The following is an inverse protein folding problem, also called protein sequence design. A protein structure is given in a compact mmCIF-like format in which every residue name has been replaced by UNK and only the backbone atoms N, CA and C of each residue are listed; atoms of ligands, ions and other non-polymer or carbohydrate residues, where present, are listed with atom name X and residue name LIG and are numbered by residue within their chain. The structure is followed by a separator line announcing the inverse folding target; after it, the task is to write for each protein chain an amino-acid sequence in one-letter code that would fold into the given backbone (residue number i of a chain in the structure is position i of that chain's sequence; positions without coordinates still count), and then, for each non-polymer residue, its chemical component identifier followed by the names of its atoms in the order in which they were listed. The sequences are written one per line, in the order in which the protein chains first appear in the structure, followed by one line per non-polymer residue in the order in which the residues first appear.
data_IF_057554530223
#
_entry.id   IF_057554530223
#
_cell.length_a   1.000
_cell.length_b   1.000
_cell.length_c   1.000
_cell.angle_alpha   90.00
_cell.angle_beta   90.00
_cell.angle_gamma   90.00
#
_symmetry.space_group_name_H-M   'P 1'
#
loop_
_entity.id
_entity.type
_entity.pdbx_description
1 polymer ?
#
# COMPACT_ATOMS: atom_id res chain seq x y z
N UNK A 1 13.41 -11.05 38.15
CA UNK A 1 13.96 -9.90 37.27
C UNK A 1 14.43 -8.81 38.00
N UNK A 2 15.73 -8.85 37.40
CA UNK A 2 16.71 -7.28 37.73
C UNK A 2 16.23 -6.24 37.18
N UNK A 3 15.54 -5.04 37.60
CA UNK A 3 15.21 -3.54 36.85
C UNK A 3 16.44 -3.38 35.82
N UNK A 4 17.85 -3.63 35.94
CA UNK A 4 18.88 -3.05 35.39
C UNK A 4 18.90 -4.34 33.96
N UNK A 5 18.16 -5.25 34.03
CA UNK A 5 18.78 -6.17 33.12
C UNK A 5 17.09 -6.30 31.47
N UNK A 6 16.14 -5.62 32.55
CA UNK A 6 15.31 -4.99 31.78
C UNK A 6 15.54 -3.59 31.02
N UNK A 7 15.78 -2.71 31.66
CA UNK A 7 16.30 -0.93 31.17
C UNK A 7 17.43 -1.49 30.39
N UNK A 8 18.32 -2.19 30.39
CA UNK A 8 19.56 -2.56 29.52
C UNK A 8 19.08 -2.95 28.16
N UNK A 9 17.99 -4.34 28.43
CA UNK A 9 17.60 -4.89 27.17
C UNK A 9 16.75 -4.12 26.28
N UNK A 10 15.87 -3.02 27.00
CA UNK A 10 15.42 -2.11 26.17
C UNK A 10 16.52 -0.95 25.76
N UNK A 11 17.43 -0.52 26.11
CA UNK A 11 18.51 0.40 25.81
C UNK A 11 18.60 -0.42 24.83
N UNK A 12 19.52 -1.80 24.47
CA UNK A 12 19.80 -2.43 23.68
C UNK A 12 18.67 -2.27 21.94
N UNK A 13 17.53 -2.92 22.66
CA UNK A 13 16.60 -2.66 21.32
C UNK A 13 16.55 -1.23 20.30
N UNK A 14 16.90 -0.43 21.54
CA UNK A 14 16.45 1.34 20.62
C UNK A 14 17.78 1.31 19.98
N UNK A 15 18.78 0.48 20.23
CA UNK A 15 20.51 0.98 19.82
C UNK A 15 20.49 0.27 18.28
N UNK A 16 19.66 -1.30 18.58
CA UNK A 16 19.50 -2.11 17.52
C UNK A 16 18.21 -1.48 16.16
N UNK A 17 17.05 -0.90 17.02
CA UNK A 17 16.50 -0.18 16.24
C UNK A 17 17.19 1.28 14.78
N UNK A 18 18.11 2.01 16.05
CA UNK A 18 18.59 3.10 15.63
C UNK A 18 19.41 2.52 13.89
N UNK A 19 20.28 2.07 14.41
CA UNK A 19 21.44 1.17 13.49
C UNK A 19 20.68 0.20 12.33
N UNK A 20 19.06 -0.20 12.87
CA UNK A 20 18.61 -0.96 11.24
C UNK A 20 18.05 0.55 10.27
N UNK A 21 17.23 1.65 10.85
CA UNK A 21 17.21 2.99 10.77
C UNK A 21 18.58 3.16 9.82
N UNK A 22 19.87 3.62 10.21
CA UNK A 22 20.75 4.06 9.48
C UNK A 22 21.62 3.14 8.20
N UNK A 23 20.52 1.63 8.59
CA UNK A 23 21.11 1.16 7.50
C UNK A 23 20.42 1.08 6.23
N UNK A 24 18.90 0.93 6.26
CA UNK A 24 17.77 1.45 5.43
C UNK A 24 18.23 2.55 5.21
N UNK A 25 18.35 3.79 5.48
CA UNK A 25 18.19 4.90 4.74
C UNK A 25 19.81 4.85 4.09
N UNK A 26 20.96 4.22 4.21
CA UNK A 26 21.92 3.96 3.59
C UNK A 26 21.45 2.99 2.27
N UNK A 27 20.86 2.12 2.31
CA UNK A 27 20.33 1.02 1.10
C UNK A 27 19.20 2.43 0.54
N UNK A 28 18.78 2.71 0.95
CA UNK A 28 17.83 3.99 0.02
C UNK A 28 18.53 5.08 -0.67
N UNK A 29 19.86 5.17 -0.22
CA UNK A 29 20.30 6.11 -1.14
C UNK A 29 21.44 5.43 -1.87
N UNK A 30 21.77 4.21 -1.91
CA UNK A 30 22.54 3.36 -2.93
C UNK A 30 21.60 3.04 -3.85
N UNK A 31 20.73 2.47 -3.66
CA UNK A 31 19.50 2.23 -4.94
C UNK A 31 19.19 3.62 -5.65
N UNK A 32 19.15 4.75 -5.21
CA UNK A 32 19.35 5.92 -5.76
C UNK A 32 20.00 6.61 -6.82
N UNK A 33 21.60 6.04 -6.27
CA UNK A 33 22.71 6.39 -7.41
C UNK A 33 23.07 5.71 -8.11
N UNK A 34 22.65 4.29 -8.19
CA UNK A 34 22.57 3.50 -9.20
C UNK A 34 21.65 3.35 -10.65
N UNK A 35 20.60 4.20 -10.46
CA UNK A 35 19.51 4.26 -11.38
C UNK A 35 20.17 5.65 -12.25
N UNK A 36 20.63 5.68 -13.02
CA UNK A 36 20.74 6.36 -13.91
C UNK A 36 20.60 5.95 -15.33
N UNK A 37 19.37 6.29 -16.19
CA UNK A 37 18.74 6.14 -17.01
C UNK A 37 17.42 5.38 -17.23
N UNK A 38 16.32 6.56 -17.36
CA UNK A 38 15.14 6.55 -18.17
C UNK A 38 14.29 7.41 -17.64
N UNK A 39 14.25 8.37 -18.43
CA UNK A 39 12.64 9.25 -17.91
C UNK A 39 11.09 8.94 -18.08
N UNK A 40 10.56 7.95 -18.09
CA UNK A 40 9.74 7.82 -18.24
C UNK A 40 8.84 6.43 -17.11
N UNK A 41 8.89 6.56 -16.30
CA UNK A 41 7.79 5.56 -15.17
C UNK A 41 8.00 5.92 -13.67
N UNK A 42 8.57 6.42 -13.02
CA UNK A 42 8.87 6.86 -12.10
C UNK A 42 7.73 7.51 -11.22
N UNK A 43 7.11 6.52 -11.14
CA UNK A 43 6.03 6.64 -10.35
C UNK A 43 5.93 5.79 -8.73
N UNK A 44 6.34 6.85 -7.39
CA UNK A 44 6.93 6.56 -6.28
C UNK A 44 6.41 4.82 -6.02
N UNK A 45 4.84 4.63 -6.57
CA UNK A 45 4.54 3.69 -5.56
C UNK A 45 3.92 2.15 -7.01
N UNK A 46 4.77 2.47 -8.07
CA UNK A 46 4.25 1.80 -8.73
C UNK A 46 4.64 0.07 -8.00
N UNK A 47 3.58 -0.57 -7.76
CA UNK A 47 4.15 -2.03 -6.97
C UNK A 47 3.97 -1.96 -5.27
N UNK A 48 3.31 -0.63 -4.79
CA UNK A 48 3.06 -0.43 -3.42
C UNK A 48 2.31 -1.88 -2.98
N UNK A 49 1.01 -2.36 -3.56
CA UNK A 49 0.43 -3.51 -3.21
C UNK A 49 1.12 -4.57 -4.02
N UNK A 50 2.64 -4.94 -4.41
CA UNK A 50 2.94 -5.64 -4.90
C UNK A 50 4.47 -6.12 -4.28
N UNK A 51 4.27 -5.73 -2.82
CA UNK A 51 5.11 -6.36 -1.81
C UNK A 51 5.08 -7.89 -1.78
N UNK A 52 5.81 -8.94 -1.16
CA UNK A 52 5.43 -10.38 -1.26
C UNK A 52 4.85 -10.65 -0.25
N UNK A 53 3.92 -9.88 0.59
CA UNK A 53 3.30 -10.43 1.63
C UNK A 53 1.48 -10.15 1.02
N UNK A 54 1.22 -9.59 0.01
CA UNK A 54 0.01 -9.44 -0.68
C UNK A 54 -0.17 -10.23 -2.34
N UNK A 55 1.31 -10.83 -2.47
CA UNK A 55 0.83 -11.41 -4.10
C UNK A 55 0.45 -12.69 -4.07
N UNK A 56 -1.00 -12.77 -4.49
CA UNK A 56 -1.51 -13.59 -5.27
C UNK A 56 -1.58 -13.23 -6.66
N UNK A 57 -0.73 -14.28 -7.63
CA UNK A 57 -1.11 -14.67 -8.86
C UNK A 57 -1.41 -13.81 -9.59
N UNK A 58 -0.81 -12.82 -10.50
CA UNK A 58 -0.91 -13.11 -11.74
C UNK A 58 0.31 -11.80 -11.84
N UNK A 59 1.36 -12.18 -12.32
CA UNK A 59 1.98 -11.86 -13.69
C UNK A 59 1.92 -11.98 -14.64
N UNK A 60 1.75 -10.77 -15.67
CA UNK A 60 1.82 -11.12 -17.08
C UNK A 60 0.40 -10.63 -17.87
N UNK A 61 0.08 -9.25 -18.08
CA UNK A 61 0.17 -9.13 -19.54
C UNK A 61 -0.42 -7.72 -19.70
N UNK A 62 0.43 -6.66 -20.05
CA UNK A 62 0.07 -5.74 -20.51
C UNK A 62 0.66 -5.42 -21.86
N UNK A 63 0.47 -6.23 -22.66
CA UNK A 63 0.36 -6.04 -24.94
C UNK A 63 -0.44 -7.19 -25.01
N UNK A 64 -0.99 -7.23 -25.88
CA UNK A 64 -2.26 -7.53 -26.68
C UNK A 64 -3.64 -8.29 -26.04
N UNK A 65 -4.52 -7.29 -25.75
CA UNK A 65 -5.99 -7.06 -25.74
C UNK A 65 -6.23 -7.37 -26.85
N UNK A 66 -6.63 -8.92 -27.70
CA UNK A 66 -7.27 -9.48 -28.45
C UNK A 66 -7.15 -11.22 -28.14
N UNK A 67 -8.21 -11.64 -28.05
CA UNK A 67 -8.66 -13.53 -28.08
C UNK A 67 -8.07 -14.06 -26.73
N UNK A 68 -9.16 -14.14 -25.52
CA UNK A 68 -9.54 -15.26 -25.72
C UNK A 68 -10.60 -15.24 -24.53
N UNK A 69 -11.53 -15.96 -24.94
CA UNK A 69 -13.11 -15.87 -23.53
C UNK A 69 -12.63 -17.66 -23.56
N UNK A 70 -13.28 -17.80 -22.55
CA UNK A 70 -13.41 -19.40 -21.88
C UNK A 70 -12.48 -19.59 -20.23
N UNK A 71 -13.16 -20.05 -20.11
CA UNK A 71 -12.95 -21.28 -18.85
C UNK A 71 -11.40 -21.27 -17.76
N UNK A 72 -11.84 -20.87 -16.45
CA UNK A 72 -11.96 -21.96 -15.52
C UNK A 72 -11.70 -21.07 -13.97
N UNK A 73 -12.17 -21.12 -13.33
CA UNK A 73 -13.05 -22.27 -12.10
C UNK A 73 -11.70 -22.42 -11.12
N UNK A 74 -12.68 -22.11 -9.91
CA UNK A 74 -12.24 -22.38 -8.85
C UNK A 74 -11.42 -21.59 -7.64
N UNK A 75 -12.01 -21.13 -6.24
CA UNK A 75 -12.15 -21.12 -5.22
C UNK A 75 -10.87 -21.05 -4.17
N UNK A 76 -11.24 -20.65 -3.14
CA UNK A 76 -10.71 -20.49 -2.05
C UNK A 76 -10.31 -18.90 -1.04
N UNK A 77 -11.43 -18.67 -0.75
CA UNK A 77 -11.33 -18.18 0.67
C UNK A 77 -10.58 -16.78 1.21
N UNK A 78 -10.29 -15.76 0.78
CA UNK A 78 -10.31 -14.27 1.24
C UNK A 78 -10.91 -13.17 0.60
N UNK A 79 -11.41 -12.40 0.84
CA UNK A 79 -12.28 -11.80 -0.26
C UNK A 79 -11.84 -10.31 -0.28
N UNK A 80 -10.41 -10.28 -1.05
CA UNK A 80 -9.69 -9.29 -1.06
C UNK A 80 -10.31 -8.85 -3.15
N UNK A 81 -10.42 -7.74 -2.76
CA UNK A 81 -10.80 -6.92 -4.38
C UNK A 81 -9.97 -6.25 -4.63
N UNK A 82 -8.93 -6.68 -5.66
CA UNK A 82 -8.23 -5.30 -6.16
C UNK A 82 -8.61 -4.86 -7.65
N UNK A 83 -8.58 -3.94 -7.77
CA UNK A 83 -9.07 -3.07 -8.77
C UNK A 83 -8.25 -2.15 -9.51
N UNK A 84 -7.37 -1.99 -10.41
CA UNK A 84 -6.47 -1.71 -10.94
C UNK A 84 -7.11 -0.80 -12.24
N UNK A 85 -7.46 0.25 -11.83
CA UNK A 85 -7.84 1.81 -12.42
C UNK A 85 -6.83 2.14 -13.48
N UNK A 86 -7.11 3.08 -14.38
CA UNK A 86 -6.11 3.87 -14.76
C UNK A 86 -5.85 5.26 -13.64
N UNK A 87 -6.69 5.08 -12.85
CA UNK A 87 -6.83 6.63 -12.01
C UNK A 87 -6.40 6.38 -10.62
N UNK A 88 -6.71 4.87 -10.49
CA UNK A 88 -6.01 4.77 -9.16
C UNK A 88 -5.71 2.97 -8.77
N UNK A 89 -5.23 2.80 -7.66
CA UNK A 89 -5.10 1.60 -7.44
C UNK A 89 -6.05 1.32 -5.98
N UNK A 90 -6.14 0.29 -5.55
CA UNK A 90 -7.68 0.13 -4.47
C UNK A 90 -7.16 -1.15 -4.03
N UNK A 91 -6.58 -1.60 -2.86
CA UNK A 91 -6.90 -2.60 -1.77
C UNK A 91 -8.06 -2.59 -0.79
N UNK A 92 -8.79 -3.66 -0.64
CA UNK A 92 -9.60 -3.63 0.61
C UNK A 92 -9.35 -5.09 1.10
N UNK A 93 -9.84 -4.58 2.63
CA UNK A 93 -9.54 -5.59 3.42
C UNK A 93 -10.64 -5.49 4.36
N UNK A 94 -11.44 -6.67 4.49
CA UNK A 94 -13.05 -6.48 5.39
C UNK A 94 -12.52 -7.79 6.71
N UNK A 95 -12.34 -7.33 7.90
CA UNK A 95 -12.52 -7.74 9.14
C UNK A 95 -14.09 -7.89 9.99
N UNK A 96 -14.63 -9.12 9.78
CA UNK A 96 -15.89 -8.91 10.07
C UNK A 96 -16.42 -8.03 9.77
N UNK A 97 -16.84 -6.86 10.71
CA UNK A 97 -17.68 -5.68 10.42
C UNK A 97 -17.29 -4.18 10.54
N UNK A 98 -15.78 -4.77 10.43
CA UNK A 98 -15.01 -3.39 9.94
C UNK A 98 -14.31 -3.87 8.55
N UNK A 99 -14.05 -2.82 7.84
CA UNK A 99 -13.53 -2.68 6.18
C UNK A 99 -12.17 -1.66 6.48
N UNK A 100 -11.05 -2.64 6.01
CA UNK A 100 -9.95 -1.23 5.91
C UNK A 100 -9.18 -1.02 4.30
N UNK A 101 -9.89 0.11 3.69
CA UNK A 101 -10.02 0.19 2.25
C UNK A 101 -8.78 1.23 1.74
N UNK A 102 -7.40 0.78 1.31
CA UNK A 102 -6.56 1.78 0.78
C UNK A 102 -6.70 2.02 -0.35
N UNK A 103 -6.47 3.37 -0.92
CA UNK A 103 -6.37 3.53 -2.65
C UNK A 103 -5.38 4.96 -2.45
N UNK A 104 -4.91 4.21 -3.41
CA UNK A 104 -3.44 5.38 -3.88
C UNK A 104 -3.32 5.39 -5.20
N UNK A 105 -3.40 6.94 -5.63
CA UNK A 105 -3.55 7.85 -6.63
C UNK A 105 -2.93 9.20 -7.04
N UNK A 106 -3.21 9.23 -8.09
CA UNK A 106 -2.41 10.73 -8.31
C UNK A 106 -2.75 11.76 -7.78
N UNK A 107 -2.34 12.52 -6.70
CA UNK A 107 -2.70 13.90 -5.91
C UNK A 107 -3.59 15.00 -6.56
N UNK A 108 -5.01 15.09 -6.02
CA UNK A 108 -5.62 15.91 -7.28
C UNK A 108 -6.81 16.93 -6.40
N UNK A 109 -6.78 18.10 -6.07
CA UNK A 109 -7.43 19.30 -5.12
C UNK A 109 -8.77 18.70 -4.92
N UNK A 110 -9.58 18.25 -3.94
CA UNK A 110 -10.74 17.98 -3.79
C UNK A 110 -11.19 16.61 -3.85
N UNK A 111 -10.01 15.92 -4.09
CA UNK A 111 -10.67 14.43 -4.39
C UNK A 111 -10.60 13.75 -2.80
N UNK A 112 -10.09 13.81 -1.74
CA UNK A 112 -10.30 13.35 -0.68
C UNK A 112 -11.92 13.72 0.33
N UNK A 113 -12.48 14.87 -0.40
CA UNK A 113 -13.82 15.39 0.20
C UNK A 113 -14.39 14.75 -0.84
N UNK A 114 -13.98 14.47 -2.06
CA UNK A 114 -15.10 13.81 -2.84
C UNK A 114 -14.93 12.11 -2.32
N UNK A 115 -14.36 11.44 -2.25
CA UNK A 115 -14.04 10.05 -1.28
C UNK A 115 -14.62 10.29 0.13
N UNK A 116 -14.78 11.21 0.69
CA UNK A 116 -15.51 11.40 2.22
C UNK A 116 -16.70 11.49 1.80
N UNK A 117 -17.15 12.02 1.22
CA UNK A 117 -18.94 12.40 0.56
C UNK A 117 -19.27 11.00 0.35
N UNK A 118 -18.45 10.07 -1.18
CA UNK A 118 -18.91 9.13 -1.24
C UNK A 118 -18.97 7.67 -0.23
N UNK A 119 -18.02 7.74 0.15
CA UNK A 119 -18.38 7.11 1.78
C UNK A 119 -19.61 7.05 2.47
N UNK A 120 -19.88 8.21 2.69
CA UNK A 120 -21.15 8.71 3.48
C UNK A 120 -22.42 8.54 2.88
N UNK A 121 -22.39 8.82 1.62
CA UNK A 121 -23.44 8.14 0.86
C UNK A 121 -23.42 6.48 0.78
N UNK A 122 -22.33 5.83 1.20
CA UNK A 122 -22.59 4.21 0.98
C UNK A 122 -23.04 4.07 2.75
N UNK A 123 -23.34 4.95 3.39
CA UNK A 123 -23.77 4.46 5.15
C UNK A 123 -22.34 3.92 5.74
N UNK A 124 -20.94 4.25 5.18
CA UNK A 124 -19.85 3.54 5.63
C UNK A 124 -19.18 4.71 6.77
N UNK A 125 -18.96 4.58 8.14
CA UNK A 125 -18.38 5.03 9.17
C UNK A 125 -17.36 5.09 9.17
N UNK A 126 -16.65 6.31 8.83
CA UNK A 126 -14.94 6.48 8.72
C UNK A 126 -14.38 6.70 10.12
N UNK A 127 -13.76 5.49 10.95
CA UNK A 127 -13.24 5.18 11.79
C UNK A 127 -11.79 5.83 12.18
N UNK A 128 -10.58 5.90 11.10
CA UNK A 128 -9.34 6.10 10.84
C UNK A 128 -9.44 6.72 9.53
N UNK A 129 -8.50 7.84 9.41
CA UNK A 129 -8.27 8.30 8.23
C UNK A 129 -6.65 8.08 8.22
N UNK A 130 -5.77 7.84 7.48
CA UNK A 130 -4.53 8.19 7.37
C UNK A 130 -4.30 8.75 6.00
N UNK A 131 -3.40 9.68 5.88
CA UNK A 131 -3.20 10.34 4.01
C UNK A 131 -1.40 10.77 4.26
N UNK A 132 -0.71 9.50 3.27
CA UNK A 132 0.39 9.92 3.12
C UNK A 132 0.55 10.23 1.52
N UNK A 133 1.87 10.85 1.30
CA UNK A 133 2.11 12.52 0.11
C UNK A 133 3.14 11.80 0.01
N UNK A 134 3.33 11.35 -1.38
CA UNK A 134 5.08 11.32 -1.79
C UNK A 134 5.09 11.33 -3.11
N UNK A 135 5.79 12.67 -3.64
CA UNK A 135 6.36 12.56 -5.18
C UNK A 135 4.81 12.63 -6.12
N UNK A 136 4.15 13.49 -5.67
CA UNK A 136 2.51 14.02 -6.38
C UNK A 136 1.57 12.57 -6.64
N UNK A 137 1.80 11.76 -5.35
CA UNK A 137 0.89 10.75 -5.37
C UNK A 137 0.44 10.75 -3.68
N UNK A 138 -0.67 10.25 -3.28
CA UNK A 138 -1.54 9.67 -2.53
C UNK A 138 -1.63 8.68 -2.22
N UNK A 139 -1.27 8.37 -0.91
CA UNK A 139 -2.25 6.97 -0.23
C UNK A 139 -3.50 7.34 0.50
N UNK A 140 -4.54 6.80 0.99
CA UNK A 140 -5.59 6.68 1.57
C UNK A 140 -5.22 5.72 2.64
N UNK A 141 -5.60 5.85 3.12
CA UNK A 141 -6.35 4.19 4.28
C UNK A 141 -7.16 4.44 5.42
N UNK A 142 -8.59 4.66 4.73
CA UNK A 142 -9.67 4.50 5.99
C UNK A 142 -9.81 2.89 6.32
N UNK A 143 -10.28 3.42 7.58
CA UNK A 143 -10.38 2.01 8.76
C UNK A 143 -12.24 2.35 8.57
N UNK A 144 -13.45 1.37 8.16
CA UNK A 144 -14.97 2.00 7.85
C UNK A 144 -14.80 1.01 8.86
N UNK A 145 -16.62 1.30 9.38
CA UNK A 145 -17.48 -0.09 10.02
C UNK A 145 -18.53 0.60 9.10
#
# INVERSE_FOLDING_TARGET
GDQASIIGGAIDFVKELEQLLQSLQAQKRRRQTEEGYSPDSAVPFNGFFMSPQYTTYSSQCNSYKYLMDSFADRGGNEFTAENKSAVADIEVTLIQTHANLKVLSRRRPGQLLKAIAALEELDLAILHLNVTTVDGSVLYCFNLK
#
